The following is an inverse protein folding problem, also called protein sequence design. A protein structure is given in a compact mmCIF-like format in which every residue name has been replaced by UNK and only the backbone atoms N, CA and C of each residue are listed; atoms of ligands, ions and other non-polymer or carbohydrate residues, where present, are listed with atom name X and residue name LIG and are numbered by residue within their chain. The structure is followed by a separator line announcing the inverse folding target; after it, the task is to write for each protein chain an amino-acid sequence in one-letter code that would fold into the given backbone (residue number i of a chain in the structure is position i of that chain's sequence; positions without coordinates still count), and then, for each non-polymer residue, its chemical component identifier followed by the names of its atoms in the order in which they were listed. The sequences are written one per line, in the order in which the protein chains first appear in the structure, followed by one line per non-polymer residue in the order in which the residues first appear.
data_IF_594950563308
#
_entry.id   IF_594950563308
#
_cell.length_a   1.000
_cell.length_b   1.000
_cell.length_c   1.000
_cell.angle_alpha   90.00
_cell.angle_beta   90.00
_cell.angle_gamma   90.00
#
_symmetry.space_group_name_H-M   'P 1'
#
loop_
_entity.id
_entity.type
_entity.pdbx_description
1 polymer ?
#
# COMPACT_ATOMS: atom_id res chain seq x y z
N UNK A 1 -14.27 -1.67 -17.76
CA UNK A 1 -12.94 -2.70 -18.24
C UNK A 1 -13.68 -4.23 -17.93
N UNK A 2 -13.00 -5.20 -18.96
CA UNK A 2 -13.23 -6.59 -19.50
C UNK A 2 -12.58 -7.62 -17.96
N UNK A 3 -12.77 -8.21 -17.37
CA UNK A 3 -12.26 -8.89 -16.34
C UNK A 3 -10.81 -9.95 -17.21
N UNK A 4 -10.80 -10.09 -18.32
CA UNK A 4 -9.30 -9.83 -18.99
C UNK A 4 -8.38 -9.36 -19.13
N UNK A 5 -9.07 -8.34 -19.93
CA UNK A 5 -8.01 -7.21 -19.32
C UNK A 5 -7.82 -6.71 -18.44
N UNK A 6 -7.97 -6.53 -17.35
CA UNK A 6 -7.92 -6.49 -15.72
C UNK A 6 -6.61 -7.09 -15.17
N UNK A 7 -7.01 -8.76 -15.95
CA UNK A 7 -6.28 -9.58 -15.53
C UNK A 7 -4.70 -9.66 -16.68
N UNK A 8 -4.96 -9.18 -17.37
CA UNK A 8 -3.97 -8.88 -18.10
C UNK A 8 -2.56 -7.87 -17.92
N UNK A 9 -3.34 -6.65 -17.84
CA UNK A 9 -2.77 -5.71 -16.67
C UNK A 9 -2.13 -5.74 -15.70
N UNK A 10 -2.74 -6.52 -15.06
CA UNK A 10 -2.06 -7.29 -13.68
C UNK A 10 -0.70 -8.21 -13.89
N UNK A 11 -0.85 -8.67 -14.58
CA UNK A 11 0.00 -9.70 -14.61
C UNK A 11 1.35 -8.98 -15.79
N UNK A 12 0.69 -8.53 -16.42
CA UNK A 12 1.97 -6.88 -16.92
C UNK A 12 2.62 -6.27 -16.20
N UNK A 13 1.51 -5.59 -14.95
CA UNK A 13 2.45 -4.87 -14.16
C UNK A 13 3.18 -5.91 -13.35
N UNK A 14 3.05 -6.57 -12.93
CA UNK A 14 3.60 -7.57 -11.90
C UNK A 14 5.19 -7.82 -12.72
N UNK A 15 4.63 -8.48 -13.68
CA UNK A 15 6.54 -8.76 -14.56
C UNK A 15 7.08 -7.57 -14.37
N UNK A 16 6.69 -6.04 -14.92
CA UNK A 16 7.41 -4.95 -14.58
C UNK A 16 7.89 -4.55 -13.56
N UNK A 17 7.47 -5.11 -12.67
CA UNK A 17 7.68 -5.45 -10.99
C UNK A 17 8.56 -5.86 -10.73
N UNK A 18 8.71 -7.22 -10.67
CA UNK A 18 9.61 -8.12 -10.65
C UNK A 18 10.77 -8.03 -11.44
N UNK A 19 10.89 -7.85 -12.81
CA UNK A 19 12.24 -7.14 -13.34
C UNK A 19 13.02 -5.90 -13.20
N UNK A 20 12.11 -5.07 -12.47
CA UNK A 20 12.66 -3.59 -11.87
C UNK A 20 13.25 -3.94 -10.50
N UNK A 21 12.61 -5.25 -9.57
CA UNK A 21 13.38 -5.87 -8.18
C UNK A 21 14.65 -5.79 -8.57
N UNK A 22 14.38 -6.88 -9.55
CA UNK A 22 15.74 -7.93 -9.88
C UNK A 22 16.90 -7.17 -10.61
N UNK A 23 16.67 -5.77 -11.12
CA UNK A 23 17.52 -4.81 -11.65
C UNK A 23 17.88 -4.16 -10.27
N UNK A 24 17.34 -3.67 -9.52
CA UNK A 24 17.42 -2.81 -8.64
C UNK A 24 18.59 -3.53 -7.42
N UNK A 25 18.01 -4.73 -7.22
CA UNK A 25 18.80 -6.02 -6.26
C UNK A 25 20.42 -5.85 -6.66
N UNK A 26 20.63 -6.63 -8.31
CA UNK A 26 21.78 -6.38 -9.29
C UNK A 26 22.72 -5.24 -8.83
N UNK A 27 22.14 -3.71 -9.20
CA UNK A 27 22.86 -2.21 -8.55
C UNK A 27 23.12 -2.26 -7.35
N UNK A 28 22.09 -2.85 -6.75
CA UNK A 28 22.86 -2.60 -5.23
C UNK A 28 24.07 -3.52 -4.42
N UNK A 29 24.12 -4.47 -5.33
CA UNK A 29 25.57 -5.27 -4.98
C UNK A 29 26.65 -4.74 -6.38
N UNK A 30 26.60 -4.54 -7.38
CA UNK A 30 27.21 -4.84 -8.62
C UNK A 30 28.08 -3.04 -8.69
N UNK A 31 26.80 -1.96 -7.78
CA UNK A 31 27.37 -0.10 -8.32
C UNK A 31 26.07 -0.10 -7.73
N UNK A 32 26.94 0.33 -6.18
CA UNK A 32 26.04 1.46 -5.13
C UNK A 32 25.59 2.50 -5.59
N UNK A 33 26.26 3.19 -6.61
CA UNK A 33 25.78 4.68 -6.54
C UNK A 33 25.51 4.86 -7.93
N UNK A 34 25.09 3.86 -8.93
CA UNK A 34 24.14 3.77 -9.87
C UNK A 34 22.35 3.02 -9.16
N UNK A 35 22.86 2.54 -7.93
CA UNK A 35 21.55 1.87 -7.18
C UNK A 35 21.13 3.01 -6.72
N UNK A 36 21.82 4.15 -5.75
CA UNK A 36 21.18 5.33 -5.05
C UNK A 36 20.27 6.08 -6.41
N UNK A 37 20.94 6.36 -7.24
CA UNK A 37 20.41 7.26 -8.32
C UNK A 37 19.13 6.81 -9.03
N UNK A 38 19.20 5.45 -9.27
CA UNK A 38 18.01 4.78 -9.61
C UNK A 38 16.59 4.79 -8.50
N UNK A 39 16.88 4.00 -7.21
CA UNK A 39 16.40 4.96 -6.31
C UNK A 39 15.52 5.71 -6.05
N UNK A 40 16.55 7.01 -6.14
CA UNK A 40 16.17 8.21 -6.31
C UNK A 40 14.84 8.57 -7.11
N UNK A 41 15.00 7.86 -8.69
CA UNK A 41 14.55 8.23 -9.30
C UNK A 41 12.82 7.84 -9.69
N UNK A 42 13.09 6.34 -8.85
CA UNK A 42 11.51 5.78 -8.66
C UNK A 42 10.90 6.40 -8.13
N UNK A 43 11.23 6.95 -6.61
CA UNK A 43 11.05 7.65 -5.53
C UNK A 43 10.20 8.97 -5.83
N UNK A 44 11.17 9.91 -6.99
CA UNK A 44 10.84 10.92 -7.84
C UNK A 44 9.51 10.16 -8.42
N UNK A 45 9.28 9.45 -9.41
CA UNK A 45 8.48 8.86 -10.11
C UNK A 45 7.43 8.61 -9.46
N UNK A 46 7.57 7.89 -8.63
CA UNK A 46 6.35 7.64 -7.35
C UNK A 46 5.73 8.56 -7.10
N UNK A 47 6.21 9.77 -6.11
CA UNK A 47 5.94 10.63 -5.42
C UNK A 47 5.21 12.41 -6.46
N UNK A 48 5.51 11.90 -7.61
CA UNK A 48 4.99 12.91 -8.37
C UNK A 48 3.77 12.27 -9.13
N UNK A 49 3.72 11.02 -8.92
CA UNK A 49 2.34 10.57 -9.62
C UNK A 49 0.99 10.65 -8.11
N UNK A 50 1.61 11.34 -7.20
CA UNK A 50 0.48 11.67 -6.49
C UNK A 50 -0.05 13.08 -6.46
N UNK A 51 -1.27 13.69 -7.10
CA UNK A 51 -2.18 14.50 -7.26
C UNK A 51 -2.17 15.30 -6.16
N UNK A 52 -2.88 14.53 -4.24
CA UNK A 52 -2.57 15.19 -3.51
C UNK A 52 -0.97 15.68 -3.17
N UNK A 53 -0.99 17.09 -3.29
CA UNK A 53 0.06 17.82 -2.98
C UNK A 53 0.34 17.99 -1.39
N UNK A 54 -0.49 17.69 -0.54
CA UNK A 54 0.07 17.46 1.11
C UNK A 54 0.02 16.21 1.51
N UNK A 55 -0.36 15.30 1.08
CA UNK A 55 -0.30 13.44 0.94
C UNK A 55 1.33 13.76 0.33
N UNK A 56 1.96 14.20 -0.68
CA UNK A 56 2.55 14.23 -1.66
C UNK A 56 3.69 14.84 -0.50
N UNK A 57 3.67 15.59 0.05
CA UNK A 57 4.60 16.59 0.83
C UNK A 57 4.89 15.63 2.32
N UNK A 58 3.54 14.87 2.82
CA UNK A 58 4.06 14.05 3.96
C UNK A 58 4.64 12.98 3.39
N UNK A 59 4.86 12.71 2.73
CA UNK A 59 5.10 11.24 2.34
C UNK A 59 6.44 11.16 1.56
N UNK A 60 7.53 12.12 1.33
CA UNK A 60 8.46 12.76 1.09
C UNK A 60 8.96 13.17 2.39
N UNK A 61 8.00 13.61 2.98
CA UNK A 61 8.84 13.70 4.66
C UNK A 61 9.43 12.65 5.36
N UNK A 62 8.16 12.09 5.37
CA UNK A 62 8.29 10.24 5.56
C UNK A 62 9.67 9.57 5.24
N UNK A 63 9.99 9.79 4.20
CA UNK A 63 11.01 9.15 3.33
C UNK A 63 12.13 9.62 4.11
N UNK A 64 12.42 10.98 3.76
CA UNK A 64 13.51 11.58 4.15
C UNK A 64 13.94 11.67 5.67
N UNK A 65 13.12 11.65 6.63
CA UNK A 65 13.21 11.41 7.98
C UNK A 65 13.43 9.65 8.26
N UNK A 66 13.40 8.36 7.37
CA UNK A 66 13.93 7.58 7.71
C UNK A 66 14.92 7.37 6.91
N UNK A 67 15.29 8.34 5.87
CA UNK A 67 17.11 7.91 5.33
C UNK A 67 17.82 8.60 6.43
N UNK A 68 17.39 9.89 6.72
CA UNK A 68 18.42 10.33 8.18
C UNK A 68 18.29 9.34 9.28
N UNK A 69 17.14 8.48 9.41
CA UNK A 69 17.57 7.50 10.51
C UNK A 69 18.76 6.27 10.21
N UNK A 70 18.46 6.24 9.17
CA UNK A 70 19.12 5.07 8.81
C UNK A 70 20.70 5.43 8.24
N UNK A 71 21.37 6.88 7.82
CA UNK A 71 22.44 6.94 7.55
C UNK A 71 22.91 7.31 9.44
N UNK A 72 22.04 7.44 10.03
CA UNK A 72 22.98 7.51 11.76
C UNK A 72 23.10 6.14 12.03
N UNK A 73 22.71 5.26 11.28
CA UNK A 73 22.47 4.07 12.13
C UNK A 73 23.52 3.42 11.84
N UNK A 74 25.12 3.74 11.30
CA UNK A 74 26.12 2.96 11.51
C UNK A 74 26.34 2.13 10.78
N UNK A 75 26.57 0.53 11.63
CA UNK A 75 26.79 -0.85 10.60
C UNK A 75 25.73 -0.66 9.85
N UNK A 76 25.64 -1.98 9.13
CA UNK A 76 24.57 -2.50 8.00
C UNK A 76 23.45 -3.54 8.56
N UNK A 77 23.84 -4.20 9.96
CA UNK A 77 23.37 -4.77 10.88
C UNK A 77 21.89 -3.91 12.09
N UNK A 78 22.70 -2.88 12.09
CA UNK A 78 21.95 -1.39 13.14
C UNK A 78 20.75 -1.03 11.81
N UNK A 79 21.02 -0.65 10.77
CA UNK A 79 20.29 -0.24 10.04
C UNK A 79 19.31 -1.03 9.59
N UNK A 80 19.82 -3.03 9.04
CA UNK A 80 18.37 -3.90 9.23
C UNK A 80 17.67 -4.11 10.71
N UNK A 81 18.44 -4.70 11.62
CA UNK A 81 17.43 -3.97 12.83
C UNK A 81 16.39 -2.54 12.80
N UNK A 82 17.28 -1.72 13.07
CA UNK A 82 16.18 -0.24 13.38
C UNK A 82 14.97 -0.26 11.64
N UNK A 83 15.25 -1.14 10.91
CA UNK A 83 13.87 -1.20 9.44
C UNK A 83 13.13 -2.07 10.27
N UNK A 84 13.60 -3.37 10.48
CA UNK A 84 12.75 -4.16 11.09
C UNK A 84 11.70 -3.39 12.30
N UNK A 85 12.51 -2.87 12.97
CA UNK A 85 11.44 -2.04 14.50
C UNK A 85 10.78 -1.46 13.88
N UNK A 86 11.20 -0.69 13.25
CA UNK A 86 10.33 0.94 12.64
C UNK A 86 8.86 0.47 11.70
N UNK A 87 9.33 -0.76 11.08
CA UNK A 87 8.19 -1.47 10.32
C UNK A 87 7.21 -2.14 11.11
N UNK A 88 7.39 -2.94 12.03
CA UNK A 88 7.10 -3.52 12.93
C UNK A 88 6.01 -2.48 14.17
N UNK A 89 6.67 -1.76 14.58
CA UNK A 89 6.58 -0.60 15.48
C UNK A 89 5.38 0.30 14.28
N UNK A 90 5.53 0.59 13.33
CA UNK A 90 4.39 1.35 12.51
C UNK A 90 3.10 0.38 12.24
N UNK A 91 3.43 -1.19 12.07
CA UNK A 91 2.75 -2.41 11.67
C UNK A 91 1.07 -2.21 12.93
N UNK A 92 2.02 -2.55 13.98
CA UNK A 92 1.15 -2.89 15.58
C UNK A 92 0.41 -1.39 15.85
N UNK A 93 1.22 -0.21 15.57
CA UNK A 93 0.50 0.96 15.95
C UNK A 93 -0.35 1.85 15.47
N UNK A 94 0.03 1.36 14.24
CA UNK A 94 -1.07 2.46 12.74
C UNK A 94 -2.07 1.61 12.40
N UNK A 95 -1.53 0.78 11.32
CA UNK A 95 -1.59 0.02 9.89
C UNK A 95 -2.51 -1.44 10.78
N UNK A 96 -2.40 -2.14 11.49
CA UNK A 96 -3.06 -3.28 12.24
C UNK A 96 -4.40 -2.64 12.68
N UNK A 97 -4.04 -1.32 13.61
CA UNK A 97 -5.68 -1.08 14.40
C UNK A 97 -6.72 -0.05 12.72
N UNK A 98 -5.75 0.55 12.23
CA UNK A 98 -6.27 1.09 10.96
C UNK A 98 -7.51 -0.20 10.05
N UNK A 99 -6.65 -1.05 10.03
CA UNK A 99 -6.99 -2.44 8.81
C UNK A 99 -7.95 -3.29 9.98
N UNK A 100 -8.28 -2.76 11.36
CA UNK A 100 -9.03 -3.62 12.02
C UNK A 100 -10.68 -3.13 11.58
N UNK A 101 -10.85 -1.60 12.11
CA UNK A 101 -11.17 -0.59 11.48
C UNK A 101 -12.10 -0.35 10.62
N UNK A 102 -11.29 -0.60 9.52
CA UNK A 102 -12.34 -0.63 8.11
C UNK A 102 -12.66 -2.00 7.68
N UNK A 103 -12.20 -3.09 8.82
CA UNK A 103 -13.13 -4.15 8.09
C UNK A 103 -14.33 -4.33 8.96
N UNK A 104 -14.56 -3.71 10.10
CA UNK A 104 -15.65 -3.25 10.98
C UNK A 104 -16.18 -2.49 10.58
N UNK A 105 -16.13 -1.58 9.62
CA UNK A 105 -16.87 -0.76 8.76
C UNK A 105 -17.28 -1.57 7.41
N UNK A 106 -16.81 -2.32 6.94
CA UNK A 106 -16.94 -3.17 5.96
C UNK A 106 -18.12 -3.73 6.19
N UNK A 107 -17.72 -4.50 7.56
CA UNK A 107 -19.12 -5.57 7.89
C UNK A 107 -20.38 -4.78 8.41
N UNK A 108 -20.43 -3.61 8.87
CA UNK A 108 -21.36 -3.07 9.51
C UNK A 108 -22.34 -2.44 8.06
N UNK A 109 -21.52 -2.17 7.20
CA UNK A 109 -22.13 -1.42 6.04
C UNK A 109 -22.83 -2.58 5.37
N UNK A 110 -22.57 -4.03 5.13
CA UNK A 110 -22.89 -5.13 4.34
C UNK A 110 -24.16 -5.48 5.34
N UNK A 111 -24.23 -5.62 6.77
CA UNK A 111 -25.39 -6.06 7.33
C UNK A 111 -26.70 -5.20 7.09
N UNK A 112 -25.98 -3.10 7.33
CA UNK A 112 -27.47 -2.36 6.26
C UNK A 112 -27.46 -2.36 5.49
N UNK A 113 -26.67 -2.93 4.39
CA UNK A 113 -27.31 -3.40 2.86
C UNK A 113 -28.12 -4.57 2.68
N UNK A 114 -27.75 -5.59 3.73
CA UNK A 114 -29.07 -6.55 3.91
C UNK A 114 -30.27 -6.59 4.17
N UNK A 115 -30.34 -5.87 5.32
CA UNK A 115 -31.16 -4.91 6.10
C UNK A 115 -32.15 -4.59 4.82
N UNK A 116 -31.81 -3.26 4.22
CA UNK A 116 -32.33 -2.61 3.12
C UNK A 116 -33.02 -3.81 1.96
N UNK A 117 -32.16 -4.37 1.63
CA UNK A 117 -32.81 -5.29 0.87
C UNK A 117 -33.39 -6.44 1.39
N UNK A 118 -33.79 -6.96 2.30
CA UNK A 118 -34.87 -7.64 2.98
C UNK A 118 -36.06 -6.91 3.20
N UNK A 119 -36.15 -5.64 3.25
CA UNK A 119 -37.36 -4.64 3.65
C UNK A 119 -37.65 -4.53 2.60
N UNK A 120 -37.31 -4.08 1.25
CA UNK A 120 -37.36 -3.95 -0.03
C UNK A 120 -37.68 -5.02 -0.32
N UNK A 121 -37.54 -6.23 0.06
CA UNK A 121 -38.16 -7.63 -0.67
C UNK A 121 -39.38 -7.72 0.09
N UNK A 122 -39.29 -7.53 1.57
CA UNK A 122 -41.09 -7.77 1.88
C UNK A 122 -42.03 -6.55 1.88
N UNK A 123 -41.46 -5.47 1.08
CA UNK A 123 -42.54 -4.17 0.91
C UNK A 123 -43.30 -4.55 -1.11
N UNK A 124 -42.12 -5.61 -1.49
CA UNK A 124 -42.36 -5.81 -2.79
C UNK A 124 -43.90 -7.19 -2.96
N UNK A 125 -43.80 -8.15 -1.93
CA UNK A 125 -44.64 -9.16 -2.11
C UNK A 125 -45.99 -9.03 -1.11
N UNK A 126 -47.01 -7.62 -0.55
CA UNK A 126 -47.83 -7.82 0.14
C UNK A 126 -49.31 -8.93 0.38
N UNK A 127 -48.81 -9.86 -0.67
CA UNK A 127 -50.28 -10.49 -1.05
C UNK A 127 -49.70 -12.31 -0.81
N UNK A 128 -49.32 -12.80 0.61
CA UNK A 128 -49.65 -13.86 0.99
C UNK A 128 -49.93 -14.28 2.74
N UNK A 129 -50.92 -13.42 3.15
CA UNK A 129 -51.46 -13.66 4.10
C UNK A 129 -53.05 -13.13 3.83
N UNK A 130 -53.86 -14.10 2.97
CA UNK A 130 -55.01 -14.72 3.42
C UNK A 130 -55.19 -15.99 3.58
#
# INVERSE_FOLDING_TARGET
MDQKQWEEETEQRKEEYLKRHARMAKLFVEDRLAFERERKHLLDEFFNGIEDEDMRGRLRALQASFEKRMKNAGSAHNRFVLAQTFFWDHFHNVWQPGLARMNDQMKSFAAKAALINDHFKSTQNPSQNR
#
